data_IF_153498095323
#
_entry.id   IF_153498095323
#
_cell.length_a   1.000
_cell.length_b   1.000
_cell.length_c   1.000
_cell.angle_alpha   90.00
_cell.angle_beta   90.00
_cell.angle_gamma   90.00
#
_symmetry.space_group_name_H-M   'P 1'
#
loop_
_entity.id
_entity.type
_entity.pdbx_description
1 polymer ?
#
# COMPACT_ATOMS: atom_id res chain seq x y z
N UNK A 1 -25.69 4.06 4.41
CA UNK A 1 -25.30 2.48 3.70
C UNK A 1 -23.47 2.74 3.38
N UNK A 2 -23.31 3.58 1.81
CA UNK A 2 -21.99 3.75 1.47
C UNK A 2 -21.05 4.50 2.46
N UNK A 3 -21.34 5.68 2.79
CA UNK A 3 -20.73 6.76 3.70
C UNK A 3 -20.65 5.73 5.18
N UNK A 4 -21.15 5.47 5.42
CA UNK A 4 -20.79 4.26 6.88
C UNK A 4 -20.00 3.46 6.66
N UNK A 5 -20.62 2.46 5.61
CA UNK A 5 -19.01 1.31 5.43
C UNK A 5 -17.68 2.04 5.12
N UNK A 6 -17.29 3.04 4.52
CA UNK A 6 -16.56 3.75 4.34
C UNK A 6 -15.60 4.25 5.70
N UNK A 7 -16.70 4.84 6.58
CA UNK A 7 -16.62 5.07 7.94
C UNK A 7 -15.75 4.23 8.73
N UNK A 8 -16.34 2.65 8.64
CA UNK A 8 -16.00 1.75 9.08
C UNK A 8 -14.87 1.26 8.73
N UNK A 9 -14.71 1.29 7.52
CA UNK A 9 -13.25 0.40 7.28
C UNK A 9 -11.90 1.60 7.30
N UNK A 10 -11.93 3.06 7.54
CA UNK A 10 -11.48 4.16 7.77
C UNK A 10 -11.31 3.77 9.40
N UNK A 11 -12.10 3.81 10.10
CA UNK A 11 -11.96 3.38 11.51
C UNK A 11 -10.88 2.43 12.15
N UNK A 12 -11.29 0.79 10.65
CA UNK A 12 -10.83 -0.50 11.45
C UNK A 12 -9.22 -0.40 10.43
N UNK A 13 -8.85 0.27 9.04
CA UNK A 13 -7.59 1.16 9.18
C UNK A 13 -6.87 1.77 10.06
N UNK A 14 -7.59 2.40 11.11
CA UNK A 14 -6.99 3.37 11.83
C UNK A 14 -6.21 2.65 13.12
N UNK A 15 -7.05 1.41 13.82
CA UNK A 15 -6.93 0.94 14.37
C UNK A 15 -5.75 -0.29 14.06
N UNK A 16 -5.21 -0.72 13.11
CA UNK A 16 -4.52 -1.41 12.58
C UNK A 16 -3.03 -0.42 12.45
N UNK A 17 -3.18 0.87 12.08
CA UNK A 17 -2.21 1.81 12.32
C UNK A 17 -1.74 2.02 13.21
N UNK A 18 -2.66 2.09 14.25
CA UNK A 18 -2.26 2.31 15.81
C UNK A 18 -1.39 1.82 16.37
N UNK A 19 -1.37 0.15 15.80
CA UNK A 19 -0.54 -0.73 16.29
C UNK A 19 1.14 -0.97 15.89
N UNK A 20 1.26 -0.25 14.82
CA UNK A 20 2.44 -0.19 14.21
C UNK A 20 3.95 0.48 15.03
N UNK A 21 3.23 0.73 15.90
CA UNK A 21 4.31 1.33 16.74
C UNK A 21 4.98 0.30 18.34
N UNK A 22 3.48 -0.58 18.13
CA UNK A 22 3.89 -1.22 19.25
C UNK A 22 4.52 -2.95 18.60
N UNK A 23 4.02 -3.07 17.79
CA UNK A 23 4.13 -4.40 17.27
C UNK A 23 5.05 -4.00 15.73
N UNK A 24 5.79 -3.54 15.50
CA UNK A 24 6.17 -3.30 14.10
C UNK A 24 5.62 -3.68 13.07
N UNK A 25 6.19 -3.45 11.77
CA UNK A 25 5.28 -3.84 10.43
C UNK A 25 6.58 -3.95 9.47
N UNK A 26 6.07 -4.75 8.61
CA UNK A 26 6.87 -4.79 7.07
C UNK A 26 6.18 -4.17 6.64
N UNK A 27 7.28 -3.17 5.22
CA UNK A 27 6.45 -2.99 3.86
C UNK A 27 6.73 -3.90 2.62
N UNK A 28 5.04 -4.78 2.07
CA UNK A 28 5.48 -5.53 1.05
C UNK A 28 4.86 -4.49 -0.06
N UNK A 29 5.56 -5.17 -1.37
CA UNK A 29 5.42 -4.24 -2.57
C UNK A 29 4.69 -5.45 -3.49
N UNK A 30 3.23 -5.12 -3.67
CA UNK A 30 2.96 -6.27 -4.57
C UNK A 30 3.13 -5.27 -5.94
N UNK A 31 3.63 -6.22 -7.19
CA UNK A 31 4.21 -5.31 -8.24
C UNK A 31 3.54 -6.60 -9.65
N UNK A 32 2.57 -6.02 -10.18
CA UNK A 32 2.03 -6.35 -11.75
C UNK A 32 1.90 -5.74 -12.44
N UNK A 33 1.89 -6.50 -13.72
CA UNK A 33 1.82 -5.38 -14.97
C UNK A 33 -0.30 -5.70 -15.19
N UNK A 34 -0.53 -4.47 -15.84
CA UNK A 34 -1.95 -4.61 -15.94
C UNK A 34 -2.49 -4.97 -17.45
N UNK A 35 -3.78 -5.01 -17.30
CA UNK A 35 -4.39 -5.31 -18.95
C UNK A 35 -3.48 -4.56 -19.66
N UNK A 36 -3.63 -3.55 -19.59
CA UNK A 36 -3.12 -2.24 -20.59
C UNK A 36 -1.75 -2.21 -20.71
N UNK A 37 -0.67 -2.83 -19.88
CA UNK A 37 0.65 -3.02 -20.27
C UNK A 37 1.18 -1.97 -19.35
N UNK A 38 0.44 -1.50 -18.14
CA UNK A 38 1.46 -0.78 -17.09
C UNK A 38 1.69 -1.41 -16.05
N UNK A 39 3.02 -1.20 -15.97
CA UNK A 39 3.63 -1.84 -14.30
C UNK A 39 3.38 -0.85 -13.22
N UNK A 40 2.80 -1.22 -12.36
CA UNK A 40 1.74 -1.02 -11.36
C UNK A 40 2.83 -1.75 -10.06
N UNK A 41 2.93 -0.77 -8.99
CA UNK A 41 3.32 -1.43 -7.73
C UNK A 41 2.37 -0.64 -6.70
N UNK A 42 2.06 -1.48 -5.50
CA UNK A 42 1.26 -0.95 -4.56
C UNK A 42 1.99 -1.63 -3.55
N UNK A 43 2.27 -0.93 -2.19
CA UNK A 43 2.69 -0.64 -0.94
C UNK A 43 1.78 -1.59 -0.11
N UNK A 44 2.34 -1.66 0.64
CA UNK A 44 1.07 -2.25 1.61
C UNK A 44 1.74 -2.91 2.60
N UNK A 45 1.71 -2.53 3.86
CA UNK A 45 2.46 -2.51 5.39
C UNK A 45 1.59 -3.78 5.91
N UNK A 46 2.25 -4.51 6.05
CA UNK A 46 1.67 -5.69 6.89
C UNK A 46 2.29 -5.80 8.50
N UNK A 47 1.44 -6.01 9.74
CA UNK A 47 1.57 -6.68 11.03
C UNK A 47 0.62 -7.22 11.43
N UNK A 48 0.99 -8.06 12.23
CA UNK A 48 -0.10 -8.68 13.35
C UNK A 48 -1.40 -8.86 13.22
N UNK A 49 -1.37 -7.30 13.10
CA UNK A 49 -3.53 -6.81 13.26
C UNK A 49 -4.10 -7.18 11.84
N UNK A 50 -2.95 -7.07 10.88
CA UNK A 50 -3.28 -7.29 9.01
C UNK A 50 -2.80 -6.27 8.43
N UNK A 51 -2.87 -6.58 6.86
CA UNK A 51 -2.06 -5.79 5.87
C UNK A 51 -3.12 -4.49 5.74
N UNK A 52 -2.34 -3.58 5.16
CA UNK A 52 -3.05 -2.11 4.80
C UNK A 52 -2.10 -2.07 3.39
N UNK A 53 -3.19 -1.24 2.89
CA UNK A 53 -3.11 -0.90 1.49
C UNK A 53 -2.62 0.79 1.37
N UNK A 54 -1.47 1.05 1.55
CA UNK A 54 -1.23 2.33 2.01
C UNK A 54 -0.91 3.43 0.44
N UNK A 55 -0.47 2.63 -0.79
CA UNK A 55 -0.09 4.15 -1.89
C UNK A 55 0.00 2.24 -2.74
N UNK A 56 -0.60 3.07 -4.13
CA UNK A 56 -0.06 2.55 -5.46
C UNK A 56 0.65 4.03 -6.37
N UNK A 57 1.34 3.18 -7.43
CA UNK A 57 1.93 3.99 -8.18
C UNK A 57 1.77 3.27 -9.77
N UNK A 58 1.80 4.29 -10.97
CA UNK A 58 2.58 3.51 -11.72
C UNK A 58 3.79 3.84 -12.22
N UNK A 59 4.65 2.92 -12.45
CA UNK A 59 5.96 2.84 -12.39
C UNK A 59 6.35 2.48 -13.83
N UNK A 60 5.39 2.56 -14.81
CA UNK A 60 5.63 2.02 -16.44
C UNK A 60 6.76 2.94 -17.03
N UNK A 61 7.20 4.31 -16.85
CA UNK A 61 8.16 5.22 -17.20
C UNK A 61 9.25 5.58 -16.37
N UNK A 62 9.62 4.53 -14.87
CA UNK A 62 10.66 4.67 -14.44
C UNK A 62 11.20 3.24 -13.85
N UNK A 63 10.67 2.19 -13.79
CA UNK A 63 11.08 0.64 -13.74
C UNK A 63 12.31 0.18 -13.87
N UNK A 64 12.90 1.18 -15.15
CA UNK A 64 14.75 0.96 -15.17
C UNK A 64 15.03 1.49 -14.30
N UNK A 65 14.59 2.49 -13.85
CA UNK A 65 15.41 3.59 -12.76
C UNK A 65 15.39 3.50 -11.09
N UNK A 66 16.44 2.65 -10.72
CA UNK A 66 16.36 2.46 -9.29
C UNK A 66 16.30 3.86 -8.58
N UNK A 67 16.79 4.76 -8.39
CA UNK A 67 17.04 5.91 -8.35
C UNK A 67 15.11 6.29 -8.10
N UNK A 68 14.92 6.24 -9.13
CA UNK A 68 13.45 6.92 -8.97
C UNK A 68 12.30 6.29 -8.66
N UNK A 69 12.80 4.77 -8.45
CA UNK A 69 11.62 3.68 -7.67
C UNK A 69 12.39 4.11 -5.88
N UNK A 70 13.31 4.30 -5.67
CA UNK A 70 13.72 4.38 -4.46
C UNK A 70 12.83 5.90 -3.81
N UNK A 71 12.86 6.42 -4.88
CA UNK A 71 11.95 7.80 -4.27
C UNK A 71 10.33 7.67 -4.06
N UNK A 72 10.08 6.77 -4.42
CA UNK A 72 8.37 6.50 -3.84
C UNK A 72 8.32 5.82 -2.44
N UNK A 73 9.21 5.53 -1.77
CA UNK A 73 9.41 5.48 -0.30
C UNK A 73 9.43 6.04 0.50
#
# INVERSE_FOLDING_TARGET
MLQEAVKEVQDHVTKIKDSWEVTGCSILLDAWTDEKGRDLVAFVVDCPAGPVHMKSFDVSQIKSNATALMSLV
#
